data_IF_845974334973
#
_entry.id   IF_845974334973
#
_cell.length_a   1.000
_cell.length_b   1.000
_cell.length_c   1.000
_cell.angle_alpha   90.00
_cell.angle_beta   90.00
_cell.angle_gamma   90.00
#
_symmetry.space_group_name_H-M   'P 1'
#
loop_
_entity.id
_entity.type
_entity.pdbx_description
1 polymer ?
#
# COMPACT_ATOMS: atom_id res chain seq x y z
N UNK A 1 -58.34 31.20 15.86
CA UNK A 1 -57.40 30.73 14.89
C UNK A 1 -56.18 30.91 15.23
N UNK A 2 -55.60 29.92 15.25
CA UNK A 2 -53.86 29.49 15.08
C UNK A 2 -53.52 29.31 13.78
N UNK A 3 -52.36 30.40 13.88
CA UNK A 3 -51.84 30.38 12.62
C UNK A 3 -50.30 29.38 12.62
N UNK A 4 -50.09 28.37 12.07
CA UNK A 4 -48.95 27.64 11.93
C UNK A 4 -48.01 28.33 11.25
N UNK A 5 -46.94 28.61 11.50
CA UNK A 5 -45.82 29.15 10.41
C UNK A 5 -45.30 27.60 9.95
N UNK A 6 -45.13 27.19 8.89
CA UNK A 6 -44.34 26.58 8.13
C UNK A 6 -43.02 27.14 8.00
N UNK A 7 -41.98 26.76 8.48
CA UNK A 7 -40.46 27.08 8.47
C UNK A 7 -39.97 26.04 7.65
N UNK A 8 -40.11 26.56 6.15
CA UNK A 8 -39.53 26.20 4.98
C UNK A 8 -37.94 25.82 5.11
N UNK A 9 -36.99 24.29 5.46
CA UNK A 9 -35.82 24.63 5.95
C UNK A 9 -35.31 24.49 4.68
N UNK A 10 -34.73 25.44 3.65
CA UNK A 10 -34.32 25.43 2.53
C UNK A 10 -32.66 24.27 3.51
N UNK A 11 -32.52 23.22 3.45
CA UNK A 11 -31.76 22.46 3.29
C UNK A 11 -30.19 22.70 2.08
N UNK A 12 -29.25 23.57 2.75
CA UNK A 12 -28.21 23.17 2.10
C UNK A 12 -27.62 22.19 1.89
N UNK A 13 -27.22 21.76 0.91
CA UNK A 13 -26.88 20.68 0.46
C UNK A 13 -25.07 21.00 0.40
N UNK A 14 -24.32 20.44 1.58
CA UNK A 14 -23.21 20.41 1.67
C UNK A 14 -21.95 19.81 0.51
N UNK A 15 -22.15 20.62 -0.42
CA UNK A 15 -21.10 19.71 -1.35
C UNK A 15 -19.71 19.51 -0.92
N UNK A 16 -19.80 18.34 -0.98
CA UNK A 16 -18.67 17.38 -0.25
C UNK A 16 -16.90 17.55 -1.03
N UNK A 17 -16.18 17.87 -0.33
CA UNK A 17 -14.86 18.59 -1.03
C UNK A 17 -14.37 17.13 -1.30
N UNK A 18 -14.43 15.97 -1.64
CA UNK A 18 -14.13 14.92 -2.50
C UNK A 18 -14.20 14.54 -3.58
N UNK A 19 -13.55 13.95 -4.16
CA UNK A 19 -13.92 13.30 -6.18
C UNK A 19 -15.12 13.10 -5.93
N UNK A 20 -15.66 13.13 -7.02
CA UNK A 20 -17.01 12.63 -7.68
C UNK A 20 -16.94 11.46 -7.85
N UNK A 21 -17.05 10.13 -7.16
CA UNK A 21 -16.79 8.58 -7.76
C UNK A 21 -18.43 8.65 -8.36
N UNK A 22 -17.77 7.83 -10.02
CA UNK A 22 -19.00 7.20 -10.42
C UNK A 22 -18.48 5.67 -10.74
N UNK A 23 -19.53 4.54 -10.15
CA UNK A 23 -19.42 3.41 -10.24
C UNK A 23 -20.42 2.64 -10.67
N UNK A 24 -20.35 1.53 -11.72
CA UNK A 24 -21.09 0.87 -12.30
C UNK A 24 -20.98 -0.57 -11.91
N UNK A 25 -21.54 -0.99 -11.13
CA UNK A 25 -21.05 -2.67 -11.31
C UNK A 25 -21.44 -3.60 -11.88
N UNK A 26 -21.10 -4.46 -12.42
CA UNK A 26 -22.08 -5.58 -13.54
C UNK A 26 -22.59 -6.71 -12.54
N UNK A 27 -22.36 -6.81 -11.37
CA UNK A 27 -23.08 -7.67 -10.16
C UNK A 27 -23.12 -7.43 -8.67
N UNK A 28 -23.32 -8.49 -7.83
CA UNK A 28 -23.34 -8.61 -6.68
C UNK A 28 -21.70 -7.93 -6.12
N UNK A 29 -21.96 -7.30 -5.56
CA UNK A 29 -20.07 -7.61 -4.28
C UNK A 29 -19.77 -8.91 -3.79
N UNK A 30 -18.68 -8.94 -4.20
CA UNK A 30 -17.99 -10.38 -3.52
C UNK A 30 -17.10 -9.98 -2.34
N UNK A 31 -16.75 -11.02 -1.38
CA UNK A 31 -16.21 -10.74 -0.48
C UNK A 31 -14.74 -10.63 -0.78
N UNK A 32 -13.68 -9.79 -0.55
CA UNK A 32 -12.69 -10.02 -0.45
C UNK A 32 -11.65 -10.96 0.37
N UNK A 33 -10.64 -11.72 -0.32
CA UNK A 33 -9.63 -12.80 0.15
C UNK A 33 -8.76 -11.50 1.19
N UNK A 34 -8.49 -11.59 2.37
CA UNK A 34 -7.40 -11.04 2.79
C UNK A 34 -6.12 -11.39 2.56
N UNK A 35 -5.92 -12.72 2.01
CA UNK A 35 -4.08 -12.91 1.77
C UNK A 35 -4.24 -12.77 -0.02
N UNK A 36 -5.22 -11.91 -0.76
CA UNK A 36 -5.12 -11.79 -1.69
C UNK A 36 -4.41 -10.70 -2.51
N UNK A 37 -3.49 -10.25 -2.97
CA UNK A 37 -2.77 -8.73 -3.42
C UNK A 37 -4.21 -8.18 -4.04
N UNK A 38 -3.54 -7.00 -4.55
CA UNK A 38 -3.92 -6.37 -5.19
C UNK A 38 -3.06 -5.36 -6.68
N UNK A 39 -3.79 -5.56 -7.43
CA UNK A 39 -2.93 -4.66 -8.23
C UNK A 39 -3.70 -3.83 -9.10
N UNK A 40 -2.53 -2.68 -9.13
CA UNK A 40 -2.68 -1.27 -9.82
C UNK A 40 -2.35 -1.11 -11.43
N UNK A 41 -2.97 -1.22 -12.33
CA UNK A 41 -2.42 -1.90 -13.81
C UNK A 41 -2.53 0.09 -14.42
N UNK A 42 -1.51 0.90 -14.73
CA UNK A 42 -1.69 2.04 -15.18
C UNK A 42 -1.76 1.78 -16.54
N UNK A 43 -2.30 2.77 -17.30
CA UNK A 43 -2.75 3.39 -19.05
C UNK A 43 -1.34 2.96 -19.25
N UNK A 44 -0.07 2.86 -19.42
CA UNK A 44 0.69 2.60 -20.05
C UNK A 44 1.24 0.93 -20.01
N UNK A 45 0.70 0.33 -19.27
CA UNK A 45 0.92 -0.79 -18.61
C UNK A 45 0.19 -1.89 -19.11
N UNK A 46 0.62 -2.92 -20.27
CA UNK A 46 -0.16 -3.96 -20.70
C UNK A 46 -0.47 -4.85 -19.59
N UNK A 47 -1.38 -5.12 -20.07
CA UNK A 47 -2.05 -6.13 -18.84
C UNK A 47 -2.85 -7.23 -20.33
N UNK A 48 -2.67 -8.33 -20.56
CA UNK A 48 -3.30 -9.68 -21.55
C UNK A 48 -3.24 -10.79 -20.62
N UNK A 49 -4.39 -10.62 -19.84
CA UNK A 49 -4.71 -11.86 -18.90
C UNK A 49 -6.12 -12.11 -18.85
N UNK A 50 -6.62 -13.38 -18.57
CA UNK A 50 -7.97 -13.75 -18.20
C UNK A 50 -8.09 -12.92 -17.10
N UNK A 51 -9.76 -12.36 -17.42
CA UNK A 51 -10.10 -11.38 -16.30
C UNK A 51 -11.39 -10.67 -16.21
N UNK A 52 -12.78 -11.16 -14.94
CA UNK A 52 -13.56 -11.24 -15.00
C UNK A 52 -14.26 -9.38 -15.15
N UNK A 53 -14.75 -8.97 -15.86
CA UNK A 53 -15.23 -7.50 -14.87
C UNK A 53 -15.99 -7.54 -14.10
N UNK A 54 -16.07 -6.81 -13.04
CA UNK A 54 -16.91 -6.92 -11.83
C UNK A 54 -17.36 -5.30 -11.99
N UNK A 55 -17.28 -4.25 -12.56
CA UNK A 55 -17.27 -2.52 -12.73
C UNK A 55 -16.83 -1.92 -13.67
N UNK A 56 -17.18 -0.50 -13.71
CA UNK A 56 -16.53 0.45 -14.03
C UNK A 56 -16.63 1.69 -13.32
N UNK A 57 -15.06 2.31 -12.97
CA UNK A 57 -14.76 3.27 -11.87
C UNK A 57 -14.48 4.44 -12.35
N UNK A 58 -15.71 5.53 -12.37
CA UNK A 58 -14.66 7.01 -13.04
C UNK A 58 -15.15 7.34 -12.19
N UNK A 59 -13.58 8.67 -11.53
CA UNK A 59 -13.64 9.33 -10.89
C UNK A 59 -13.27 11.01 -11.41
N UNK A 60 -14.56 11.98 -11.42
CA UNK A 60 -14.63 12.77 -11.54
C UNK A 60 -13.71 13.91 -10.96
N UNK A 61 -14.04 15.33 -11.39
CA UNK A 61 -13.34 16.78 -10.99
C UNK A 61 -15.13 16.80 -10.23
N UNK A 62 -15.22 17.28 -9.46
CA UNK A 62 -16.82 17.93 -8.80
C UNK A 62 -16.46 19.60 -8.57
N UNK A 63 -15.55 20.16 -9.20
CA UNK A 63 -15.41 21.74 -9.21
C UNK A 63 -14.72 22.49 -7.72
N UNK A 64 -14.52 21.69 -6.64
CA UNK A 64 -13.74 21.92 -5.46
C UNK A 64 -13.59 21.07 -4.34
N UNK A 65 -12.99 19.95 -5.61
CA UNK A 65 -11.77 19.25 -5.05
C UNK A 65 -10.83 19.46 -4.30
N UNK A 66 -10.33 19.28 -3.45
CA UNK A 66 -8.71 19.41 -3.05
C UNK A 66 -8.04 18.71 -2.70
N UNK A 67 -8.08 17.40 -3.11
CA UNK A 67 -7.66 15.90 -3.05
C UNK A 67 -7.83 15.27 -3.60
N UNK A 68 -6.92 15.68 -4.89
CA UNK A 68 -6.53 15.05 -6.19
C UNK A 68 -5.82 15.31 -7.38
N UNK A 69 -4.81 15.11 -6.38
CA UNK A 69 -3.54 14.33 -6.57
C UNK A 69 -3.73 13.03 -7.93
N UNK A 70 -2.58 12.64 -8.45
CA UNK A 70 -2.91 10.98 -9.33
C UNK A 70 -2.76 9.82 -8.00
N UNK A 71 -2.30 9.74 -6.96
CA UNK A 71 -2.05 9.16 -6.34
C UNK A 71 -3.16 8.81 -5.32
N UNK A 72 -3.38 9.72 -4.93
CA UNK A 72 -5.53 10.11 -4.46
C UNK A 72 -6.35 9.55 -5.02
N UNK A 73 -6.02 9.81 -6.21
CA UNK A 73 -7.45 9.56 -7.16
C UNK A 73 -7.45 8.04 -7.37
N UNK A 74 -6.19 6.99 -7.63
CA UNK A 74 -5.90 5.86 -7.64
C UNK A 74 -6.24 5.21 -6.11
N UNK A 75 -5.76 5.36 -5.26
CA UNK A 75 -6.28 5.01 -4.10
C UNK A 75 -7.55 4.76 -3.71
N UNK A 76 -8.35 6.11 -3.97
CA UNK A 76 -10.14 5.95 -4.01
C UNK A 76 -10.22 5.20 -4.96
N UNK A 77 -10.18 4.95 -6.34
CA UNK A 77 -10.80 3.94 -7.27
C UNK A 77 -10.46 2.54 -6.76
N UNK A 78 -9.22 2.53 -6.31
CA UNK A 78 -8.29 0.98 -5.63
C UNK A 78 -9.56 0.77 -4.48
N UNK A 79 -9.76 1.51 -3.50
CA UNK A 79 -11.06 1.14 -2.56
C UNK A 79 -12.05 0.87 -3.23
N UNK A 80 -12.65 1.80 -4.27
CA UNK A 80 -14.15 1.06 -4.80
C UNK A 80 -13.60 0.00 -5.76
N UNK A 81 -12.84 -0.45 -6.45
CA UNK A 81 -12.88 -1.36 -6.78
C UNK A 81 -12.52 -2.85 -5.91
N UNK A 82 -11.99 -2.55 -4.96
CA UNK A 82 -12.26 -3.78 -3.74
C UNK A 82 -13.61 -3.48 -2.99
N UNK A 83 -14.24 -2.76 -2.68
CA UNK A 83 -15.53 -3.01 -2.79
C UNK A 83 -16.58 -3.77 -3.92
N UNK A 84 -15.97 -3.95 -4.77
CA UNK A 84 -16.88 -4.58 -5.81
C UNK A 84 -16.35 -6.19 -5.49
N UNK A 85 -15.23 -6.50 -4.74
CA UNK A 85 -14.28 -7.57 -4.35
C UNK A 85 -13.72 -7.79 -5.85
N UNK A 86 -13.17 -6.81 -6.71
CA UNK A 86 -11.89 -6.81 -7.56
C UNK A 86 -10.51 -6.90 -6.72
N UNK A 87 -9.82 -7.43 -7.35
CA UNK A 87 -7.99 -7.38 -6.95
C UNK A 87 -7.22 -7.32 -7.85
N UNK A 88 -7.70 -6.39 -9.23
CA UNK A 88 -7.19 -5.58 -10.27
C UNK A 88 -7.89 -4.24 -10.26
N UNK A 89 -7.18 -3.32 -10.67
CA UNK A 89 -7.91 -2.09 -10.83
C UNK A 89 -7.00 -1.62 -12.60
N UNK A 90 -7.66 -1.84 -13.52
CA UNK A 90 -7.03 -1.31 -14.90
C UNK A 90 -7.42 -0.04 -15.10
N UNK A 91 -6.28 1.47 -14.76
CA UNK A 91 -6.71 2.66 -15.48
C UNK A 91 -6.46 2.33 -17.04
N UNK A 92 -7.50 2.94 -17.45
CA UNK A 92 -7.29 2.92 -18.94
C UNK A 92 -7.33 4.53 -19.62
N UNK A 93 -7.75 5.44 -18.99
CA UNK A 93 -7.31 6.46 -19.07
C UNK A 93 -7.58 7.66 -17.83
N UNK A 94 -6.20 7.92 -18.22
CA UNK A 94 -5.73 9.45 -17.07
C UNK A 94 -5.94 10.49 -17.28
N UNK A 95 -6.81 11.97 -17.29
CA UNK A 95 -6.54 12.81 -17.31
C UNK A 95 -6.02 13.42 -16.38
N UNK A 96 -4.78 14.56 -17.19
CA UNK A 96 -3.97 15.49 -16.23
C UNK A 96 -5.09 16.67 -15.64
N UNK A 97 -5.05 17.75 -14.94
CA UNK A 97 -5.31 18.68 -14.57
C UNK A 97 -5.01 19.87 -15.90
N UNK A 98 -6.24 20.60 -16.12
CA UNK A 98 -6.04 21.62 -17.43
C UNK A 98 -7.00 22.87 -16.77
N UNK A 99 -6.80 23.79 -17.87
CA UNK A 99 -7.25 24.54 -17.53
C UNK A 99 -9.21 24.85 -17.58
N UNK A 100 -9.98 23.88 -17.90
CA UNK A 100 -11.06 23.32 -16.79
C UNK A 100 -11.41 22.78 -15.82
N UNK A 101 -10.45 21.97 -15.39
CA UNK A 101 -10.57 21.12 -13.81
C UNK A 101 -8.86 20.77 -13.45
N UNK A 102 -9.20 21.05 -12.32
CA UNK A 102 -7.93 21.48 -11.33
C UNK A 102 -7.57 20.08 -10.72
N UNK A 103 -8.25 18.83 -11.23
CA UNK A 103 -8.21 17.54 -10.59
C UNK A 103 -7.65 16.41 -11.31
N UNK A 104 -6.94 15.30 -11.50
CA UNK A 104 -6.98 14.12 -12.17
C UNK A 104 -8.23 13.52 -12.28
N UNK A 105 -8.31 12.96 -13.68
CA UNK A 105 -9.31 12.18 -13.66
C UNK A 105 -9.14 10.98 -14.13
N UNK A 106 -9.71 9.73 -14.15
CA UNK A 106 -9.10 8.23 -14.58
C UNK A 106 -10.32 7.70 -14.08
N UNK A 107 -10.66 7.03 -15.47
CA UNK A 107 -11.22 5.48 -15.78
C UNK A 107 -10.30 4.62 -15.92
N UNK A 108 -11.61 3.56 -15.06
CA UNK A 108 -10.80 2.10 -14.47
C UNK A 108 -11.77 0.90 -14.64
N UNK A 109 -11.28 -0.25 -15.24
CA UNK A 109 -12.32 -1.15 -14.80
C UNK A 109 -11.81 -1.74 -13.60
N UNK A 110 -12.41 -2.56 -12.74
CA UNK A 110 -12.42 -2.78 -11.58
C UNK A 110 -12.66 -4.56 -11.93
N UNK A 111 -11.36 -5.48 -12.16
CA UNK A 111 -11.36 -6.59 -12.31
C UNK A 111 -11.18 -7.23 -11.27
N UNK A 112 -11.68 -8.97 -11.84
CA UNK A 112 -11.32 -9.86 -10.65
C UNK A 112 -9.99 -10.87 -11.62
N UNK A 113 -9.26 -11.12 -10.97
CA UNK A 113 -8.31 -12.02 -11.91
C UNK A 113 -7.97 -13.75 -11.01
N UNK A 114 -7.87 -14.65 -11.46
CA UNK A 114 -8.25 -15.98 -10.43
C UNK A 114 -6.48 -16.17 -10.15
N UNK A 115 -5.09 -15.36 -10.79
CA UNK A 115 -4.18 -15.77 -10.05
C UNK A 115 -3.57 -14.34 -10.44
N UNK A 116 -3.02 -13.58 -9.19
CA UNK A 116 -2.44 -12.39 -9.52
C UNK A 116 -0.94 -12.52 -9.85
N UNK A 117 -0.11 -13.51 -9.43
CA UNK A 117 1.04 -14.02 -9.53
C UNK A 117 2.05 -13.65 -10.71
N UNK A 118 1.18 -14.21 -11.70
CA UNK A 118 2.17 -13.86 -12.96
C UNK A 118 2.31 -11.98 -13.36
N UNK A 119 1.16 -11.15 -12.40
CA UNK A 119 1.27 -9.80 -12.89
C UNK A 119 2.00 -9.38 -11.93
N UNK A 120 1.97 -9.69 -10.76
CA UNK A 120 2.62 -8.53 -9.20
C UNK A 120 4.31 -8.52 -9.82
N UNK A 121 4.32 -7.10 -10.05
CA UNK A 121 5.89 -6.51 -9.80
C UNK A 121 6.20 -6.20 -8.29
N UNK A 122 5.44 -6.06 -7.53
CA UNK A 122 5.61 -5.81 -6.30
C UNK A 122 4.26 -6.61 -5.20
N UNK A 123 5.35 -6.60 -3.73
CA UNK A 123 4.43 -7.03 -2.98
C UNK A 123 3.95 -5.99 -1.83
N UNK A 124 3.12 -5.61 -1.19
CA UNK A 124 2.98 -4.72 -0.05
C UNK A 124 2.78 -6.08 1.32
N UNK A 125 3.20 -5.54 2.64
CA UNK A 125 3.32 -6.29 3.11
C UNK A 125 2.08 -7.06 4.00
N UNK A 126 1.75 -8.05 4.04
CA UNK A 126 0.68 -8.63 4.88
C UNK A 126 0.39 -9.66 5.49
N UNK A 127 -0.24 -9.40 6.67
CA UNK A 127 0.15 -10.95 7.56
C UNK A 127 -0.64 -11.76 6.86
N UNK A 128 -1.78 -11.96 6.12
CA UNK A 128 -2.81 -13.01 5.38
C UNK A 128 -1.93 -13.11 3.96
N UNK A 129 -1.11 -12.45 3.75
CA UNK A 129 -0.09 -13.16 2.17
C UNK A 129 1.19 -13.14 2.21
N UNK A 130 1.87 -14.03 2.56
CA UNK A 130 2.91 -14.63 2.98
C UNK A 130 3.63 -15.23 1.22
N UNK A 131 5.02 -14.83 1.49
CA UNK A 131 5.87 -14.85 0.15
C UNK A 131 6.19 -16.12 -0.17
N UNK A 132 6.05 -16.62 -1.04
CA UNK A 132 6.34 -17.57 -1.88
C UNK A 132 6.98 -17.98 -3.20
N UNK A 133 7.98 -18.54 -2.97
CA UNK A 133 9.26 -18.94 -4.05
C UNK A 133 8.80 -18.24 -5.70
N UNK A 134 7.70 -18.12 -6.25
CA UNK A 134 7.05 -17.71 -7.32
C UNK A 134 7.29 -16.04 -7.17
N UNK A 135 7.25 -15.63 -6.40
CA UNK A 135 7.09 -13.98 -6.04
C UNK A 135 8.23 -13.42 -6.20
N UNK A 136 10.06 -14.20 -6.45
CA UNK A 136 11.14 -13.86 -6.62
C UNK A 136 11.34 -14.63 -7.94
N UNK A 137 11.00 -12.82 -8.51
CA UNK A 137 10.85 -13.27 -10.35
C UNK A 137 12.82 -12.63 -10.70
N UNK A 138 13.45 -12.21 -10.05
CA UNK A 138 15.27 -12.14 -10.43
C UNK A 138 15.75 -12.72 -10.63
N UNK A 139 16.36 -12.88 -12.27
CA UNK A 139 17.63 -13.86 -12.26
C UNK A 139 18.66 -14.26 -11.39
N UNK A 140 18.59 -15.65 -11.30
CA UNK A 140 19.58 -15.67 -10.24
C UNK A 140 21.04 -15.90 -10.42
N UNK A 141 21.33 -15.66 -11.88
CA UNK A 141 22.51 -15.77 -12.72
C UNK A 141 23.33 -14.68 -11.52
N UNK A 142 24.99 -14.77 -11.83
CA UNK A 142 26.06 -14.64 -11.09
C UNK A 142 25.51 -14.19 -9.50
N UNK A 143 25.14 -14.70 -8.66
CA UNK A 143 24.49 -14.56 -7.29
C UNK A 143 25.16 -15.29 -6.79
N UNK A 144 25.45 -14.91 -5.63
CA UNK A 144 26.11 -15.50 -4.47
C UNK A 144 25.49 -16.38 -3.55
N UNK A 145 23.87 -15.64 -3.58
CA UNK A 145 23.68 -16.30 -2.17
C UNK A 145 22.17 -17.58 -2.88
N UNK A 146 21.42 -17.92 -1.76
CA UNK A 146 20.45 -18.96 -2.48
C UNK A 146 19.50 -18.22 -2.44
N UNK A 147 19.05 -17.38 -2.13
CA UNK A 147 18.20 -16.02 -1.99
C UNK A 147 18.29 -15.09 -1.70
N UNK A 148 17.39 -13.78 -2.21
CA UNK A 148 18.01 -12.75 -1.56
C UNK A 148 16.26 -12.22 -1.72
N UNK A 149 16.15 -11.07 -0.89
CA UNK A 149 15.34 -10.56 -0.81
C UNK A 149 15.13 -8.79 -0.64
N UNK A 150 14.68 -7.96 -1.73
CA UNK A 150 14.55 -6.84 -1.75
C UNK A 150 13.55 -6.16 -1.45
N UNK A 151 13.54 -5.39 0.00
CA UNK A 151 12.30 -4.73 0.46
C UNK A 151 12.98 -3.27 0.70
N UNK A 152 11.43 -2.81 0.48
CA UNK A 152 11.57 -0.95 1.10
C UNK A 152 10.64 -0.19 1.46
N UNK A 153 10.59 0.90 2.25
CA UNK A 153 9.81 1.54 2.14
C UNK A 153 8.97 2.56 1.72
N UNK A 154 7.92 2.91 1.34
CA UNK A 154 7.12 3.48 0.53
C UNK A 154 6.34 4.47 1.22
N UNK A 155 6.56 5.51 0.72
CA UNK A 155 5.25 7.00 1.62
C UNK A 155 4.64 7.61 0.62
N UNK A 156 3.04 7.73 1.10
CA UNK A 156 2.51 8.50 0.54
C UNK A 156 1.98 9.66 1.41
N UNK A 157 1.50 11.02 0.75
CA UNK A 157 0.77 11.72 1.17
C UNK A 157 -0.58 12.11 0.46
N UNK A 158 -1.78 12.20 1.37
CA UNK A 158 -3.15 12.63 1.01
C UNK A 158 -3.69 13.75 1.99
N UNK A 159 -4.03 15.05 1.22
CA UNK A 159 -3.83 15.48 1.92
C UNK A 159 -5.87 16.47 1.79
N UNK A 160 -6.16 16.72 3.05
CA UNK A 160 -7.25 17.47 3.01
C UNK A 160 -6.87 19.22 3.17
N UNK A 161 -6.58 20.21 2.30
CA UNK A 161 -6.06 21.62 2.68
C UNK A 161 -7.51 22.07 3.70
N UNK A 162 -8.80 22.25 3.29
CA UNK A 162 -10.18 22.42 4.10
C UNK A 162 -10.49 22.23 5.70
N UNK A 163 -9.48 20.78 5.86
CA UNK A 163 -9.82 20.26 6.83
C UNK A 163 -8.26 20.71 7.98
N UNK A 164 -7.66 21.39 7.39
CA UNK A 164 -6.15 21.84 8.22
C UNK A 164 -5.08 20.44 8.40
N UNK A 165 -5.57 19.05 7.64
CA UNK A 165 -4.57 17.88 7.81
C UNK A 165 -4.18 17.30 6.67
N UNK A 166 -2.92 16.59 7.21
CA UNK A 166 -2.65 15.51 5.67
C UNK A 166 -2.69 14.73 6.50
N UNK A 167 -2.91 13.75 5.63
CA UNK A 167 -2.82 11.58 6.16
C UNK A 167 -1.08 11.44 4.90
N UNK A 168 -0.42 10.41 6.20
CA UNK A 168 0.72 10.41 5.88
C UNK A 168 0.52 8.64 5.77
N UNK A 169 0.61 7.56 4.58
CA UNK A 169 0.61 6.62 4.61
C UNK A 169 2.01 5.98 4.77
N UNK A 170 2.45 4.79 5.35
CA UNK A 170 3.74 3.78 4.97
C UNK A 170 3.62 2.72 4.43
N UNK A 171 3.95 1.98 3.69
CA UNK A 171 3.57 0.72 3.12
C UNK A 171 5.12 0.33 3.04
N UNK A 172 5.03 -1.16 3.46
CA UNK A 172 6.45 -1.87 3.57
C UNK A 172 5.88 -3.15 2.10
N UNK A 173 7.08 -2.81 0.65
CA UNK A 173 6.86 -3.00 -0.45
C UNK A 173 8.20 -4.33 -0.50
N UNK A 174 8.03 -5.61 -0.90
CA UNK A 174 8.75 -6.80 -1.25
C UNK A 174 8.86 -6.15 -3.01
N UNK A 175 9.91 -6.18 -3.67
CA UNK A 175 10.35 -6.22 -5.06
C UNK A 175 10.28 -7.41 -5.70
N UNK A 176 9.26 -7.94 -6.35
CA UNK A 176 9.49 -8.84 -7.22
C UNK A 176 11.07 -9.10 -8.11
N UNK A 177 10.98 -7.99 -8.84
CA UNK A 177 11.57 -8.25 -9.94
C UNK A 177 13.19 -7.64 -9.74
N UNK A 178 13.62 -7.43 -8.11
CA UNK A 178 14.86 -7.18 -7.69
C UNK A 178 15.22 -8.65 -6.74
N UNK A 179 14.05 -9.22 -5.99
CA UNK A 179 14.12 -10.40 -5.42
C UNK A 179 14.35 -11.54 -5.95
N UNK A 180 15.62 -12.81 -5.83
CA UNK A 180 15.80 -13.69 -6.74
C UNK A 180 15.86 -15.00 -5.70
N UNK A 181 15.41 -16.15 -6.26
CA UNK A 181 15.06 -17.71 -5.35
C UNK A 181 15.49 -18.64 -6.24
N UNK A 182 16.99 -19.07 -5.84
CA UNK A 182 17.50 -20.26 -5.98
C UNK A 182 17.06 -21.48 -4.95
N UNK A 183 16.83 -21.82 -3.94
CA UNK A 183 16.31 -22.65 -3.08
C UNK A 183 16.74 -23.92 -3.50
N UNK A 184 17.97 -24.11 -3.70
CA UNK A 184 18.45 -25.42 -3.89
C UNK A 184 18.93 -26.76 -3.14
N UNK A 185 18.64 -26.18 -1.93
CA UNK A 185 19.26 -27.12 -0.71
C UNK A 185 18.20 -27.33 0.38
N UNK A 186 16.88 -26.22 0.85
CA UNK A 186 16.05 -26.34 1.37
C UNK A 186 15.09 -25.45 1.36
N UNK A 187 14.05 -25.34 -0.09
CA UNK A 187 13.72 -24.04 -0.06
C UNK A 187 12.26 -23.61 0.99
N UNK A 188 12.02 -24.57 1.62
CA UNK A 188 11.23 -24.27 3.09
C UNK A 188 12.17 -23.41 3.95
N UNK A 189 13.24 -23.72 4.38
CA UNK A 189 13.93 -22.94 5.42
C UNK A 189 13.97 -21.76 4.69
N UNK A 190 14.90 -21.80 3.06
CA UNK A 190 15.48 -20.37 2.44
C UNK A 190 13.93 -19.45 2.66
N UNK A 191 13.12 -19.80 1.63
CA UNK A 191 11.58 -19.57 1.87
C UNK A 191 11.62 -18.19 2.95
N UNK A 192 11.33 -18.98 4.50
CA UNK A 192 11.16 -18.38 5.83
C UNK A 192 12.45 -17.32 5.93
N UNK A 193 13.40 -17.65 5.69
CA UNK A 193 14.88 -16.84 5.67
C UNK A 193 14.48 -15.16 4.88
N UNK A 194 13.89 -15.19 3.82
CA UNK A 194 13.80 -14.47 3.33
C UNK A 194 12.36 -13.62 3.36
N UNK A 195 11.24 -14.59 4.36
CA UNK A 195 10.35 -13.85 4.95
C UNK A 195 10.85 -13.26 5.87
N UNK A 196 11.37 -13.59 6.45
CA UNK A 196 11.98 -12.64 8.09
C UNK A 196 12.75 -11.46 7.26
N UNK A 197 13.43 -10.88 6.62
CA UNK A 197 13.74 -9.69 6.01
C UNK A 197 12.53 -8.99 5.33
N UNK A 198 11.60 -9.61 5.12
CA UNK A 198 10.38 -8.74 4.28
C UNK A 198 9.60 -8.55 5.73
N UNK A 199 9.50 -9.42 7.07
CA UNK A 199 8.81 -8.79 7.99
C UNK A 199 9.72 -8.09 8.99
N UNK A 200 11.28 -7.45 8.87
CA UNK A 200 11.78 -7.20 9.32
C UNK A 200 11.74 -5.56 8.79
N UNK A 201 11.69 -5.64 7.86
CA UNK A 201 11.38 -4.16 7.28
C UNK A 201 10.05 -3.48 7.62
N UNK A 202 9.13 -4.80 7.62
CA UNK A 202 7.90 -4.25 8.15
C UNK A 202 7.64 -3.75 9.84
N UNK A 203 8.64 -3.76 10.39
CA UNK A 203 8.60 -3.71 11.63
C UNK A 203 9.13 -2.52 11.70
N UNK A 204 10.47 -1.71 11.05
CA UNK A 204 10.75 -1.15 10.98
C UNK A 204 9.81 0.02 10.40
N UNK A 205 8.88 -0.12 9.16
CA UNK A 205 7.69 0.68 8.96
C UNK A 205 7.05 1.25 10.37
N UNK A 206 6.50 0.31 11.07
CA UNK A 206 6.07 0.31 12.16
C UNK A 206 6.66 1.37 13.39
N UNK A 207 7.91 0.79 13.43
CA UNK A 207 8.46 1.72 13.96
C UNK A 207 8.49 3.38 14.18
N UNK A 208 8.98 3.81 12.25
CA UNK A 208 8.60 4.57 11.77
C UNK A 208 7.21 5.46 11.75
N UNK A 209 5.97 4.96 11.71
CA UNK A 209 4.78 5.16 12.07
C UNK A 209 4.56 5.67 13.61
N UNK A 210 5.57 4.92 14.59
CA UNK A 210 5.43 5.71 15.84
C UNK A 210 5.87 6.73 16.08
N UNK A 211 7.19 6.60 15.59
CA UNK A 211 7.88 7.72 15.83
C UNK A 211 7.51 9.28 15.33
N UNK A 212 6.49 8.74 13.77
CA UNK A 212 6.07 10.21 13.48
C UNK A 212 5.37 10.24 13.94
N UNK A 213 4.22 9.93 14.70
CA UNK A 213 2.87 9.93 15.56
C UNK A 213 3.31 10.57 16.64
N UNK A 214 4.16 9.98 17.73
CA UNK A 214 4.63 10.68 18.69
C UNK A 214 5.23 11.85 18.78
N UNK A 215 6.51 12.62 17.63
CA UNK A 215 7.28 13.05 17.87
C UNK A 215 7.32 14.38 16.52
N UNK A 216 6.08 13.93 15.80
CA UNK A 216 5.68 14.87 14.35
C UNK A 216 4.39 15.11 13.95
N UNK A 217 3.85 15.59 15.29
CA UNK A 217 2.21 16.44 14.82
C UNK A 217 1.86 17.13 13.62
N UNK A 218 2.95 17.82 12.95
CA UNK A 218 2.79 18.71 11.91
C UNK A 218 3.39 18.52 11.25
N UNK A 219 3.03 18.58 9.71
CA UNK A 219 3.74 18.67 8.32
C UNK A 219 4.92 19.68 8.45
N UNK A 220 4.79 20.97 8.99
CA UNK A 220 6.46 21.21 8.96
C UNK A 220 7.57 20.67 10.25
N UNK A 221 7.03 20.07 11.33
CA UNK A 221 7.90 19.46 11.74
C UNK A 221 8.67 18.22 10.71
N UNK A 222 7.33 17.12 9.93
CA UNK A 222 7.68 16.71 9.22
C UNK A 222 8.89 16.47 7.68
N UNK A 223 8.28 17.60 7.51
CA UNK A 223 9.68 18.17 6.15
C UNK A 223 10.52 18.48 6.97
N UNK A 224 10.88 18.93 8.17
CA UNK A 224 12.05 19.06 8.75
C UNK A 224 12.94 18.26 9.23
N UNK A 225 12.23 17.16 9.66
CA UNK A 225 12.84 15.83 10.69
C UNK A 225 12.70 14.42 9.47
N UNK A 226 11.64 14.21 8.46
CA UNK A 226 11.66 13.31 7.92
C UNK A 226 12.85 12.34 7.43
N UNK A 227 13.62 13.28 7.00
CA UNK A 227 14.46 12.65 6.03
C UNK A 227 15.81 11.96 7.16
N UNK A 228 16.25 12.71 7.99
CA UNK A 228 17.05 12.53 9.25
C UNK A 228 16.81 11.01 10.03
N UNK A 229 15.07 10.78 10.38
CA UNK A 229 14.41 10.01 11.06
C UNK A 229 14.50 8.89 9.93
N UNK A 230 14.58 8.89 8.80
CA UNK A 230 13.78 7.83 8.46
C UNK A 230 15.45 7.24 8.15
N UNK A 231 16.94 8.34 7.63
CA UNK A 231 18.05 7.39 7.46
C UNK A 231 18.59 6.71 9.04
N UNK A 232 18.27 7.55 10.20
CA UNK A 232 18.46 6.60 11.12
C UNK A 232 18.05 5.18 11.28
N UNK A 233 16.90 5.52 11.17
CA UNK A 233 15.91 4.42 11.24
C UNK A 233 15.83 3.13 10.17
N UNK A 234 16.73 3.10 9.06
CA UNK A 234 16.76 2.40 8.22
C UNK A 234 18.35 2.00 8.03
N UNK A 235 19.70 2.99 8.76
CA UNK A 235 20.63 2.42 9.37
C UNK A 235 20.71 1.37 10.19
N UNK A 236 19.56 1.48 11.29
CA UNK A 236 19.01 0.45 12.31
C UNK A 236 18.28 -0.88 11.50
N UNK A 237 17.72 -0.80 10.89
CA UNK A 237 17.17 -1.66 9.73
C UNK A 237 17.81 -2.59 9.02
N UNK A 238 19.09 -2.06 8.36
CA UNK A 238 20.12 -2.15 8.07
C UNK A 238 20.93 -3.33 8.96
N UNK A 239 21.52 -2.63 9.78
CA UNK A 239 21.90 -3.66 10.90
C UNK A 239 21.49 -4.33 11.71
N UNK A 240 19.79 -4.70 11.62
CA UNK A 240 19.26 -5.33 12.15
C UNK A 240 19.53 -6.89 11.22
N UNK A 241 19.10 -6.38 9.74
CA UNK A 241 18.81 -7.27 8.62
C UNK A 241 20.33 -8.10 8.49
N UNK A 242 22.04 -7.57 8.57
CA UNK A 242 23.10 -7.61 8.53
C UNK A 242 23.11 -8.94 9.65
N UNK A 243 22.91 -8.27 11.01
CA UNK A 243 22.82 -9.32 12.25
C UNK A 243 22.22 -10.52 12.34
N UNK A 244 21.20 -10.52 11.49
CA UNK A 244 20.16 -11.87 11.14
C UNK A 244 20.77 -12.37 10.11
N UNK A 245 21.67 -12.21 9.13
CA UNK A 245 22.37 -12.87 8.25
C UNK A 245 23.47 -13.51 8.87
N UNK A 246 24.13 -12.47 9.47
CA UNK A 246 25.25 -13.24 10.23
C UNK A 246 25.40 -13.89 11.17
N UNK A 247 24.06 -14.06 12.07
CA UNK A 247 23.91 -15.29 13.05
C UNK A 247 23.41 -16.60 12.70
N UNK A 248 22.67 -16.28 11.52
CA UNK A 248 21.81 -17.37 10.77
C UNK A 248 22.70 -18.36 10.08
N UNK A 249 23.11 -17.49 9.18
CA UNK A 249 24.66 -18.33 8.27
C UNK A 249 25.95 -19.19 9.46
N UNK A 250 26.15 -18.14 10.18
CA UNK A 250 27.01 -18.81 11.11
C UNK A 250 26.62 -20.25 11.64
N UNK A 251 24.97 -20.19 11.82
CA UNK A 251 24.48 -21.47 12.99
C UNK A 251 22.72 -21.12 12.95
N UNK A 252 22.59 -22.23 11.41
CA UNK A 252 20.97 -22.18 11.16
C UNK A 252 19.91 -22.50 12.12
N UNK A 253 20.59 -23.03 13.46
CA UNK A 253 19.54 -23.32 14.43
C UNK A 253 18.99 -22.17 14.87
N UNK A 254 19.61 -21.02 14.56
CA UNK A 254 19.35 -20.27 15.49
C UNK A 254 17.86 -18.98 14.56
N UNK A 255 17.80 -19.79 13.21
CA UNK A 255 16.77 -19.14 12.33
C UNK A 255 14.93 -19.19 13.32
N UNK A 256 14.49 -20.10 13.86
CA UNK A 256 13.44 -20.47 14.70
C UNK A 256 13.22 -18.92 15.82
N UNK A 257 14.59 -19.41 16.85
CA UNK A 257 14.51 -18.29 17.43
C UNK A 257 14.24 -16.65 17.34
N UNK A 258 15.47 -16.45 15.96
CA UNK A 258 15.18 -14.97 15.22
C UNK A 258 13.84 -14.80 14.61
N UNK A 259 13.16 -15.78 14.06
CA UNK A 259 11.50 -15.85 13.20
C UNK A 259 10.53 -15.35 14.73
N UNK A 260 10.51 -16.13 16.07
CA UNK A 260 9.99 -16.10 17.15
C UNK A 260 10.21 -14.31 17.51
N UNK A 261 11.32 -13.68 17.75
CA UNK A 261 11.14 -12.53 18.07
C UNK A 261 10.88 -11.46 16.71
N UNK A 262 11.05 -11.92 15.75
CA UNK A 262 10.83 -10.99 14.51
C UNK A 262 9.07 -10.83 15.28
N UNK A 263 8.52 -12.46 15.30
CA UNK A 263 6.91 -12.44 15.34
C UNK A 263 6.72 -11.09 16.57
N UNK A 264 7.34 -11.69 17.55
CA UNK A 264 7.22 -10.82 19.02
C UNK A 264 6.65 -8.92 18.51
N UNK A 265 8.15 -8.73 17.93
CA UNK A 265 7.95 -7.48 17.99
C UNK A 265 6.89 -6.72 16.86
N UNK A 266 6.56 -7.43 15.34
CA UNK A 266 5.41 -7.33 15.12
C UNK A 266 3.96 -7.55 15.85
N UNK A 267 3.83 -7.56 17.10
CA UNK A 267 3.10 -8.02 18.01
C UNK A 267 2.79 -6.46 18.78
N UNK A 268 3.92 -6.34 19.28
CA UNK A 268 4.40 -5.18 20.22
C UNK A 268 3.87 -4.19 19.55
N UNK A 269 4.38 -3.81 18.13
CA UNK A 269 3.80 -2.87 17.07
C UNK A 269 2.36 -2.72 16.28
N UNK A 270 1.64 -3.43 17.26
CA UNK A 270 0.25 -3.95 16.56
C UNK A 270 -0.36 -2.42 16.27
N UNK A 271 -0.19 -1.48 17.85
CA UNK A 271 -1.04 -0.18 17.26
C UNK A 271 -0.47 0.74 16.26
N UNK A 272 0.59 0.33 15.67
CA UNK A 272 1.00 1.12 14.17
C UNK A 272 0.80 0.03 13.09
N UNK A 273 0.10 -1.18 12.92
CA UNK A 273 0.17 -1.67 11.94
C UNK A 273 -0.73 -0.92 10.58
N UNK A 274 -1.49 0.02 11.29
CA UNK A 274 -2.44 0.75 9.98
C UNK A 274 -1.50 1.46 9.07
N UNK A 275 0.06 1.73 9.90
CA UNK A 275 0.50 2.68 8.86
C UNK A 275 0.29 4.05 8.14
N UNK A 276 -0.89 4.64 9.04
CA UNK A 276 -1.12 5.66 9.01
C UNK A 276 -1.02 6.91 9.77
N UNK A 277 -0.66 7.55 9.33
CA UNK A 277 -0.66 9.10 10.46
C UNK A 277 -1.41 9.89 9.97
N UNK A 278 -2.50 11.12 10.94
CA UNK A 278 -3.29 12.14 10.41
C UNK A 278 -2.03 13.44 11.30
N UNK A 279 -1.31 14.44 10.31
CA UNK A 279 -0.82 14.98 10.70
C UNK A 279 -1.50 16.55 10.53
N UNK A 280 -1.53 17.53 11.63
CA UNK A 280 -1.68 19.26 11.32
C UNK A 280 -0.81 19.91 10.18
N UNK A 281 -1.76 20.86 9.13
CA UNK A 281 -0.98 21.68 8.78
C UNK A 281 -0.57 22.40 9.11
#
# INVERSE_FOLDING_TARGET
MKRFFIALSLGLALAGCAPKVVMQATGPARTANPAEGFLVIKETDAFTGPAEELGTIYIKDSGFTLSCDYETVVALATQQARQLGANVLRIYEHLQPNMMSTCHRIRAKALRVADLTPYETEIVWNPARRLRQVDFKASTANRPFEAATSSSLRYHYAGHPLQGKVSLTIETVFDCQRSYFKGTRNPAYTLAHEQGHFDISEIYARRFTKLIQEQVPTVRELQARQEDLYHQLMLEAQATQDKYDTEVYADPSKQPAWLSQITQQLNELQPYASKQVTLKI
#
